data_IF_258616147867
#
_entry.id   IF_258616147867
#
_cell.length_a   1.000
_cell.length_b   1.000
_cell.length_c   1.000
_cell.angle_alpha   90.00
_cell.angle_beta   90.00
_cell.angle_gamma   90.00
#
_symmetry.space_group_name_H-M   'P 1'
#
loop_
_entity.id
_entity.type
_entity.pdbx_description
1 polymer ?
#
# COMPACT_ATOMS: atom_id res chain seq x y z
N UNK A 1 7.15 2.07 16.49
CA UNK A 1 7.21 3.30 15.87
C UNK A 1 7.04 3.93 14.42
N UNK A 2 5.71 4.26 14.30
CA UNK A 2 5.29 5.02 13.05
C UNK A 2 6.99 5.99 12.51
N UNK A 3 7.00 5.95 11.43
CA UNK A 3 8.19 7.17 10.46
C UNK A 3 9.62 6.22 10.18
N UNK A 4 9.36 4.97 9.27
CA UNK A 4 10.26 4.52 9.34
C UNK A 4 10.68 4.30 7.54
N UNK A 5 9.97 5.51 6.85
CA UNK A 5 10.15 6.59 5.57
C UNK A 5 9.53 7.33 5.18
N UNK A 6 10.05 8.49 5.99
CA UNK A 6 9.34 9.82 5.76
C UNK A 6 10.98 10.46 5.75
N UNK A 7 11.04 11.60 5.35
CA UNK A 7 12.37 12.35 5.27
C UNK A 7 12.06 13.56 6.12
N UNK A 8 10.72 13.55 6.57
CA UNK A 8 10.00 15.00 7.28
C UNK A 8 9.71 14.76 8.66
N UNK A 9 10.06 15.66 9.69
CA UNK A 9 9.24 15.25 10.99
C UNK A 9 7.85 15.61 11.21
N UNK A 10 6.91 15.98 10.29
CA UNK A 10 5.94 15.49 10.48
C UNK A 10 5.42 13.87 10.61
N UNK A 11 5.25 13.53 11.86
CA UNK A 11 5.16 11.89 11.75
C UNK A 11 3.57 11.60 11.33
N UNK A 12 3.83 11.06 10.42
CA UNK A 12 2.23 9.97 9.69
C UNK A 12 2.61 8.68 9.94
N UNK A 13 1.93 7.90 10.56
CA UNK A 13 2.38 6.32 10.24
C UNK A 13 2.20 5.90 9.32
N UNK A 14 3.59 5.10 8.85
CA UNK A 14 3.59 4.66 7.49
C UNK A 14 4.05 3.30 7.80
N UNK A 15 4.33 2.53 6.96
CA UNK A 15 4.91 0.71 7.29
C UNK A 15 3.98 -0.37 6.97
N UNK A 16 4.28 -1.31 6.99
CA UNK A 16 2.76 -2.69 6.53
C UNK A 16 2.59 -2.63 8.01
N UNK A 17 0.67 -2.88 7.75
CA UNK A 17 -0.31 -3.13 8.93
C UNK A 17 0.53 -4.56 9.08
N UNK A 18 0.41 -4.35 10.72
CA UNK A 18 0.81 -5.95 11.12
C UNK A 18 0.25 -6.40 10.91
N UNK A 19 0.89 -8.06 10.70
CA UNK A 19 0.30 -9.44 10.33
C UNK A 19 -0.44 -9.65 8.39
N UNK A 20 -0.18 -8.45 8.16
CA UNK A 20 -0.12 -8.35 6.46
C UNK A 20 0.47 -7.79 5.93
N UNK A 21 0.64 -7.99 4.55
CA UNK A 21 1.30 -7.37 3.44
C UNK A 21 0.91 -7.00 2.15
N UNK A 22 1.49 -5.54 1.76
CA UNK A 22 0.11 -5.37 0.46
C UNK A 22 0.62 -6.01 -0.77
N UNK A 23 -0.19 -5.94 -0.97
CA UNK A 23 -0.49 -7.30 -2.31
C UNK A 23 -1.21 -5.52 -3.83
N UNK A 24 -1.00 -6.15 -4.68
CA UNK A 24 -1.65 -6.08 -6.27
C UNK A 24 -2.38 -6.63 -7.10
N UNK A 25 -3.83 -6.59 -7.10
CA UNK A 25 -4.53 -7.72 -8.35
C UNK A 25 -4.67 -6.91 -9.62
N UNK A 26 -4.56 -7.92 -10.45
CA UNK A 26 -5.19 -7.28 -11.83
C UNK A 26 -4.34 -6.59 -12.64
N UNK A 27 -4.29 -5.76 -13.48
CA UNK A 27 -3.83 -5.37 -14.87
C UNK A 27 -3.60 -3.77 -14.37
N UNK A 28 -5.01 -3.10 -13.13
CA UNK A 28 -4.71 -1.70 -12.73
C UNK A 28 -3.88 -1.90 -11.52
N UNK A 29 -3.29 -3.00 -11.01
CA UNK A 29 -2.53 -3.03 -9.66
C UNK A 29 -3.36 -2.33 -8.60
N UNK A 30 -4.88 -3.17 -8.63
CA UNK A 30 -5.35 -2.95 -7.32
C UNK A 30 -4.94 -2.96 -6.44
N UNK A 31 -4.71 -2.03 -5.40
CA UNK A 31 -4.66 -2.49 -4.02
C UNK A 31 -5.18 -3.55 -2.98
N UNK A 32 -4.92 -4.19 -2.30
CA UNK A 32 -5.39 -5.23 -1.65
C UNK A 32 -4.12 -5.33 -0.57
N UNK A 33 -4.41 -6.27 0.40
CA UNK A 33 -3.79 -6.55 1.48
C UNK A 33 -3.99 -8.37 1.64
N UNK A 34 -2.50 -8.56 1.97
CA UNK A 34 -2.66 -10.12 2.31
C UNK A 34 -2.53 -10.53 3.81
N UNK A 35 -3.24 -11.26 4.92
CA UNK A 35 -3.24 -11.97 5.81
C UNK A 35 -2.51 -13.37 5.80
N UNK A 36 -1.48 -13.59 6.26
CA UNK A 36 -1.09 -14.85 6.32
C UNK A 36 -2.01 -15.59 7.33
N UNK A 37 -2.03 -16.89 7.08
CA UNK A 37 -2.77 -17.89 8.38
C UNK A 37 -1.66 -18.77 8.93
N UNK A 38 -1.98 -19.28 9.88
CA UNK A 38 -1.13 -20.52 10.31
C UNK A 38 -0.92 -21.51 9.53
N UNK A 39 0.20 -21.98 8.71
CA UNK A 39 0.36 -23.02 7.94
C UNK A 39 -0.42 -24.30 8.21
N UNK A 40 -0.66 -24.66 9.39
CA UNK A 40 -0.65 -26.00 9.37
C UNK A 40 -2.44 -25.93 9.82
N UNK A 41 -3.30 -24.92 9.24
CA UNK A 41 -4.25 -24.40 9.27
C UNK A 41 -5.06 -25.12 7.36
N UNK A 42 -3.68 -25.12 6.21
CA UNK A 42 -3.89 -25.33 5.02
C UNK A 42 -4.20 -24.21 4.12
N UNK A 43 -5.30 -23.75 5.24
CA UNK A 43 -5.45 -22.16 4.04
C UNK A 43 -4.76 -21.50 3.72
N UNK A 44 -5.43 -20.76 2.11
CA UNK A 44 -4.64 -19.80 1.58
C UNK A 44 -4.95 -18.34 2.26
N UNK A 45 -3.83 -17.71 1.99
CA UNK A 45 -3.76 -16.17 2.69
C UNK A 45 -5.13 -15.42 2.60
N UNK A 46 -5.95 -14.85 3.62
CA UNK A 46 -7.42 -13.95 3.60
C UNK A 46 -6.75 -12.89 2.77
N UNK A 47 -7.32 -12.25 1.71
CA UNK A 47 -7.51 -11.32 0.86
C UNK A 47 -8.17 -10.29 1.29
N UNK A 48 -7.98 -9.40 1.92
CA UNK A 48 -8.58 -8.20 2.41
C UNK A 48 -8.46 -6.80 1.31
N UNK A 49 -9.83 -6.11 1.19
CA UNK A 49 -9.40 -4.66 1.05
C UNK A 49 -8.78 -4.09 1.83
N UNK A 50 -7.81 -2.65 0.90
CA UNK A 50 -7.15 -1.99 1.70
C UNK A 50 -6.97 -0.82 0.95
N UNK A 51 -7.66 0.15 1.93
CA UNK A 51 -7.54 1.58 1.28
C UNK A 51 -6.18 2.34 1.71
N UNK A 52 -5.42 2.12 2.39
CA UNK A 52 -3.93 2.61 3.32
C UNK A 52 -3.22 3.41 2.17
N UNK A 53 -3.46 2.71 0.70
CA UNK A 53 -2.66 3.38 -0.10
C UNK A 53 -1.20 3.55 -0.04
N UNK A 54 -0.19 4.11 -0.35
CA UNK A 54 1.40 3.72 -0.41
C UNK A 54 2.09 3.90 0.90
N UNK A 55 1.07 4.69 1.77
CA UNK A 55 1.53 4.50 2.68
C UNK A 55 1.69 2.93 3.89
N UNK A 56 1.25 2.09 3.46
CA UNK A 56 1.80 0.73 4.29
C UNK A 56 2.40 -0.23 3.02
N UNK A 57 2.94 0.39 1.71
CA UNK A 57 3.74 -0.24 0.94
C UNK A 57 4.97 -0.47 1.26
N UNK A 58 5.78 -1.60 1.95
CA UNK A 58 7.42 -0.79 2.22
C UNK A 58 8.14 -0.58 0.73
N UNK A 59 7.81 -0.54 -0.07
CA UNK A 59 8.57 -0.19 -1.22
C UNK A 59 8.35 1.46 -1.73
N UNK A 60 7.22 1.74 -1.10
CA UNK A 60 7.50 3.27 -1.26
C UNK A 60 7.43 4.49 -0.65
N UNK A 61 8.28 5.58 -1.20
CA UNK A 61 8.69 6.69 -0.51
C UNK A 61 7.71 6.91 -0.29
N UNK A 62 7.50 7.42 0.88
CA UNK A 62 6.30 8.76 1.29
C UNK A 62 7.12 10.05 1.71
N UNK A 63 6.98 10.86 0.17
CA UNK A 63 6.98 12.98 0.67
C UNK A 63 6.33 12.92 0.46
N UNK A 64 6.03 13.95 1.33
CA UNK A 64 4.31 14.56 1.50
C UNK A 64 4.63 16.12 0.76
N UNK A 65 5.80 16.42 0.73
CA UNK A 65 5.62 18.01 0.12
C UNK A 65 5.70 17.51 -1.32
N UNK A 66 6.46 16.37 -1.95
CA UNK A 66 6.32 16.17 -3.32
C UNK A 66 4.27 15.34 -3.67
N UNK A 67 3.47 15.05 -2.82
CA UNK A 67 3.03 14.23 -2.56
C UNK A 67 2.68 12.71 -3.04
N UNK A 68 1.47 12.14 -3.51
CA UNK A 68 1.65 11.15 -4.19
C UNK A 68 1.40 10.72 -5.42
N UNK A 69 2.30 9.24 -6.20
CA UNK A 69 2.63 9.81 -7.77
C UNK A 69 0.73 9.40 -7.90
N UNK A 70 0.57 10.42 -8.90
CA UNK A 70 -0.46 10.43 -9.72
C UNK A 70 -0.36 9.43 -11.40
N UNK A 71 -1.32 7.99 -10.68
CA UNK A 71 -1.45 6.93 -11.13
C UNK A 71 -2.23 7.09 -12.29
N UNK A 72 -3.52 7.94 -11.81
CA UNK A 72 -4.48 7.56 -13.08
C UNK A 72 -4.21 9.15 -13.72
N UNK A 73 -2.96 9.54 -14.17
CA UNK A 73 -3.15 10.63 -14.96
C UNK A 73 -2.90 10.38 -16.43
N UNK A 74 -2.33 9.37 -16.43
CA UNK A 74 -2.74 9.02 -17.94
C UNK A 74 -4.28 8.91 -18.44
N UNK A 75 -4.50 8.21 -17.86
CA UNK A 75 -6.20 7.87 -17.59
C UNK A 75 -7.15 8.50 -18.03
N UNK A 76 -6.72 9.59 -16.98
CA UNK A 76 -7.30 11.11 -17.37
C UNK A 76 -7.44 11.72 -18.39
N UNK A 77 -6.02 12.00 -19.12
CA UNK A 77 -5.35 12.52 -20.08
C UNK A 77 -6.05 12.28 -21.59
N UNK A 78 -6.10 10.60 -21.36
CA UNK A 78 -6.90 9.71 -22.49
C UNK A 78 -8.32 10.18 -22.67
N UNK A 79 -8.92 10.49 -21.45
CA UNK A 79 -10.40 10.69 -21.48
C UNK A 79 -10.98 12.22 -22.18
N UNK A 80 -9.98 13.28 -22.63
CA UNK A 80 -10.69 14.47 -22.68
C UNK A 80 -10.87 15.28 -21.25
#
# INVERSE_FOLDING_TARGET
MADINSPLEIGVTTGPIRGSKKIYVGPRRVAMREIALEPSSGESPVRVYDPSGPYTDPDALIDIQAGLPALRREWQLERG
#
